data_IF_391269166365
#
_entry.id   IF_391269166365
#
_cell.length_a   1.000
_cell.length_b   1.000
_cell.length_c   1.000
_cell.angle_alpha   90.00
_cell.angle_beta   90.00
_cell.angle_gamma   90.00
#
_symmetry.space_group_name_H-M   'P 1'
#
loop_
_entity.id
_entity.type
_entity.pdbx_description
1 polymer ?
#
# COMPACT_ATOMS: atom_id res chain seq x y z
N UNK A 1 -10.77 6.12 -14.50
CA UNK A 1 -11.20 5.32 -13.40
C UNK A 1 -10.10 4.25 -13.62
N UNK A 2 -10.53 3.83 -14.41
CA UNK A 2 -9.97 1.95 -14.63
C UNK A 2 -8.39 2.08 -14.84
N UNK A 3 -7.81 3.23 -15.67
CA UNK A 3 -6.20 3.76 -16.19
C UNK A 3 -5.43 4.10 -14.96
N UNK A 4 -6.44 5.35 -13.65
CA UNK A 4 -5.98 5.69 -12.60
C UNK A 4 -5.39 4.14 -11.63
N UNK A 5 -6.11 3.22 -11.43
CA UNK A 5 -6.35 2.20 -10.99
C UNK A 5 -5.08 1.25 -11.48
N UNK A 6 -4.95 1.00 -12.40
CA UNK A 6 -3.86 0.70 -12.57
C UNK A 6 -2.54 0.98 -13.04
N UNK A 7 -2.27 2.73 -12.92
CA UNK A 7 -1.25 3.54 -12.83
C UNK A 7 -0.88 3.27 -10.88
N UNK A 8 -2.40 3.19 -10.62
CA UNK A 8 -1.96 2.93 -8.72
C UNK A 8 -1.25 1.89 -8.75
N UNK A 9 -1.88 0.59 -9.58
CA UNK A 9 -0.85 -0.83 -8.57
C UNK A 9 0.55 -1.04 -9.01
N UNK A 10 0.98 -0.06 -10.85
CA UNK A 10 2.27 -0.25 -11.30
C UNK A 10 2.81 0.73 -10.23
N UNK A 11 2.57 1.94 -9.75
CA UNK A 11 3.11 2.60 -8.89
C UNK A 11 3.80 2.04 -7.17
N UNK A 12 2.20 1.35 -6.47
CA UNK A 12 2.43 0.74 -5.89
C UNK A 12 3.64 -0.34 -5.60
N UNK A 13 3.76 -1.27 -6.78
CA UNK A 13 4.61 -2.04 -6.96
C UNK A 13 6.12 -1.48 -7.10
N UNK A 14 6.24 -0.45 -8.19
CA UNK A 14 7.49 0.05 -7.93
C UNK A 14 8.00 0.42 -6.58
N UNK A 15 7.10 1.39 -5.93
CA UNK A 15 7.48 2.19 -4.77
C UNK A 15 8.22 1.29 -3.71
N UNK A 16 7.45 -0.11 -3.26
CA UNK A 16 8.00 -0.88 -2.77
C UNK A 16 8.82 -2.01 -3.14
N UNK A 17 9.15 -2.03 -4.16
CA UNK A 17 10.85 -3.02 -4.71
C UNK A 17 11.72 -1.83 -4.69
N UNK A 18 11.59 -0.51 -4.96
CA UNK A 18 12.45 0.47 -4.47
C UNK A 18 12.54 0.92 -3.17
N UNK A 19 11.73 1.19 -1.97
CA UNK A 19 11.91 1.04 -0.82
C UNK A 19 12.76 0.07 0.12
N UNK A 20 11.96 -1.12 -0.47
CA UNK A 20 12.84 -2.31 0.47
C UNK A 20 14.14 -2.72 -0.42
N UNK A 21 14.77 -1.90 -1.88
CA UNK A 21 15.61 -2.03 -2.31
C UNK A 21 16.88 -1.62 -1.62
N UNK A 22 16.09 0.44 -1.15
CA UNK A 22 17.20 1.00 -0.50
C UNK A 22 17.00 1.04 0.93
N UNK A 23 16.08 0.03 1.55
CA UNK A 23 16.22 -0.55 2.86
C UNK A 23 17.12 -1.36 3.12
N UNK A 24 17.69 -2.46 2.61
CA UNK A 24 18.29 -3.06 2.39
C UNK A 24 19.89 -3.11 2.20
N UNK A 25 20.03 -1.95 1.21
CA UNK A 25 21.17 -1.05 0.72
C UNK A 25 22.11 -0.22 1.56
N UNK A 26 20.85 0.86 1.86
CA UNK A 26 21.21 2.20 2.53
C UNK A 26 20.20 2.94 3.33
N UNK A 27 19.80 1.97 4.81
CA UNK A 27 18.53 2.17 5.11
C UNK A 27 18.62 3.60 5.38
N UNK A 28 19.75 3.97 6.39
CA UNK A 28 20.07 5.52 6.76
C UNK A 28 19.67 6.75 6.15
N UNK A 29 19.07 6.00 4.63
CA UNK A 29 18.70 7.36 3.53
C UNK A 29 16.88 7.13 4.20
N UNK A 30 16.33 6.48 4.28
CA UNK A 30 14.87 6.04 4.54
C UNK A 30 14.56 6.21 5.93
N UNK A 31 15.44 5.51 6.91
CA UNK A 31 15.20 5.52 8.06
C UNK A 31 14.88 6.88 9.00
N UNK A 32 13.67 6.99 9.70
CA UNK A 32 12.99 8.25 10.28
C UNK A 32 13.65 8.15 12.08
N UNK A 33 14.30 7.23 12.49
CA UNK A 33 14.51 7.04 13.78
C UNK A 33 15.50 5.87 13.49
N UNK A 34 16.72 5.74 14.45
CA UNK A 34 17.64 4.86 14.74
C UNK A 34 17.75 4.53 15.91
N UNK A 35 16.88 4.27 15.69
CA UNK A 35 16.75 2.98 17.60
C UNK A 35 16.37 1.31 16.94
N UNK A 36 16.84 1.00 17.83
CA UNK A 36 16.93 -0.66 17.54
C UNK A 36 15.20 -1.01 17.18
N UNK A 37 14.37 -0.55 18.09
CA UNK A 37 12.51 -0.65 18.43
C UNK A 37 11.92 -0.63 16.93
N UNK A 38 12.89 0.80 16.24
CA UNK A 38 12.27 1.34 14.92
C UNK A 38 12.80 0.35 13.80
N UNK A 39 13.90 0.23 13.85
CA UNK A 39 14.56 -1.28 12.71
C UNK A 39 14.06 -2.46 13.22
N UNK A 40 13.19 -3.27 14.34
CA UNK A 40 12.43 -3.84 14.40
C UNK A 40 11.53 -4.17 14.19
N UNK A 41 10.37 -2.75 14.07
CA UNK A 41 9.12 -2.29 13.70
C UNK A 41 9.04 -2.35 12.44
N UNK A 42 10.07 -1.92 11.37
CA UNK A 42 10.43 -1.82 9.76
C UNK A 42 10.60 -3.05 9.63
N UNK A 43 11.88 -3.87 9.77
CA UNK A 43 11.86 -5.32 9.26
C UNK A 43 10.35 -6.22 9.74
N UNK A 44 9.26 -5.92 10.09
CA UNK A 44 8.44 -6.72 10.20
C UNK A 44 7.35 -6.49 8.92
N UNK A 45 7.59 -5.89 8.07
CA UNK A 45 6.71 -5.24 6.83
C UNK A 45 7.39 -5.83 5.75
N UNK A 46 8.55 -6.59 5.46
CA UNK A 46 9.23 -7.01 4.27
C UNK A 46 8.11 -7.98 3.17
N UNK A 47 8.19 -8.89 4.36
CA UNK A 47 6.40 -9.62 3.65
C UNK A 47 5.25 -9.39 3.27
N UNK A 48 4.86 -8.59 4.40
CA UNK A 48 3.76 -8.06 4.39
C UNK A 48 3.55 -7.20 3.00
N UNK A 49 4.38 -6.25 3.12
CA UNK A 49 4.42 -5.28 1.76
C UNK A 49 4.75 -6.41 0.63
N UNK A 50 5.51 -7.14 0.53
CA UNK A 50 5.36 -8.16 -1.14
C UNK A 50 4.41 -8.93 -0.80
N UNK A 51 3.04 -9.44 0.21
CA UNK A 51 2.08 -9.74 0.05
C UNK A 51 1.28 -8.60 -0.48
N UNK A 52 1.23 -6.99 -0.44
CA UNK A 52 0.64 -6.10 -1.11
C UNK A 52 0.91 -6.16 -2.62
N UNK A 53 2.20 -6.14 -2.91
CA UNK A 53 2.81 -6.27 -4.65
C UNK A 53 2.34 -7.53 -5.02
N UNK A 54 2.30 -8.62 -4.33
CA UNK A 54 1.86 -9.64 -5.30
C UNK A 54 0.66 -9.83 -5.41
N UNK A 55 -0.20 -8.79 -4.57
CA UNK A 55 -2.11 -8.67 -5.00
C UNK A 55 -1.85 -7.63 -5.67
N UNK A 56 -1.02 -6.59 -5.92
CA UNK A 56 -1.47 -5.41 -6.79
C UNK A 56 -0.88 -5.83 -8.24
N UNK A 57 0.08 -7.18 -8.16
CA UNK A 57 0.15 -7.88 -9.83
C UNK A 57 -0.63 -8.70 -10.00
N UNK A 58 -1.12 -9.10 -9.32
CA UNK A 58 -2.75 -10.19 -9.54
C UNK A 58 -3.54 -9.21 -9.60
N UNK A 59 -3.88 -8.07 -9.03
CA UNK A 59 -5.58 -7.24 -9.48
C UNK A 59 -4.64 -6.54 -10.88
N UNK A 60 -3.54 -6.48 -11.75
CA UNK A 60 -3.05 -5.60 -12.49
C UNK A 60 -3.12 -6.66 -13.81
N UNK A 61 -3.06 -8.18 -13.48
CA UNK A 61 -2.96 -8.73 -14.53
C UNK A 61 -4.66 -9.32 -15.00
N UNK A 62 -5.52 -9.49 -13.90
CA UNK A 62 -6.45 -9.62 -13.65
C UNK A 62 -7.49 -8.25 -14.62
N UNK A 63 -7.14 -7.33 -13.69
CA UNK A 63 -8.05 -5.45 -14.76
C UNK A 63 -7.80 -5.56 -15.77
N UNK A 64 -6.07 -6.11 -16.28
CA UNK A 64 -5.81 -5.83 -17.74
C UNK A 64 -6.60 -7.04 -18.76
N UNK A 65 -6.61 -8.37 -18.43
CA UNK A 65 -7.01 -9.33 -18.80
C UNK A 65 -8.89 -9.35 -18.99
N UNK A 66 -9.23 -8.11 -18.15
CA UNK A 66 -10.75 -8.36 -18.30
C UNK A 66 -11.76 -9.30 -17.26
N UNK A 67 -10.95 -10.17 -16.78
CA UNK A 67 -11.81 -11.29 -15.42
C UNK A 67 -12.16 -10.82 -14.33
N UNK A 68 -12.95 -11.55 -14.34
CA UNK A 68 -14.02 -11.87 -13.13
C UNK A 68 -13.28 -11.24 -12.25
N UNK A 69 -11.78 -12.11 -11.65
CA UNK A 69 -11.38 -12.32 -10.51
C UNK A 69 -10.56 -10.66 -10.26
N UNK A 70 -10.56 -10.21 -11.03
CA UNK A 70 -9.60 -8.80 -11.13
C UNK A 70 -10.99 -7.69 -9.51
N UNK A 71 -11.77 -8.45 -9.63
CA UNK A 71 -12.49 -7.56 -8.17
C UNK A 71 -11.76 -8.00 -6.93
N UNK A 72 -12.18 -9.55 -7.07
CA UNK A 72 -11.42 -10.06 -5.78
C UNK A 72 -9.60 -9.40 -5.16
N UNK A 73 -9.19 -9.47 -6.92
CA UNK A 73 -7.52 -8.85 -6.23
C UNK A 73 -7.44 -7.45 -6.07
N UNK A 74 -8.17 -6.65 -6.57
CA UNK A 74 -8.43 -5.37 -6.10
C UNK A 74 -9.24 -4.95 -4.56
N UNK A 75 -9.62 -6.24 -4.14
CA UNK A 75 -9.98 -5.83 -2.81
C UNK A 75 -9.21 -6.42 -2.13
N UNK A 76 -8.31 -7.54 -2.41
CA UNK A 76 -7.22 -7.77 -1.24
C UNK A 76 -5.79 -6.83 -1.26
N UNK A 77 -5.90 -6.10 -2.53
CA UNK A 77 -4.94 -5.38 -2.66
C UNK A 77 -4.65 -3.86 -1.86
N UNK A 78 -6.22 -3.56 -1.88
CA UNK A 78 -6.75 -2.41 -1.29
C UNK A 78 -6.96 -2.86 0.83
N UNK A 79 -7.36 -3.78 0.55
CA UNK A 79 -7.38 -4.45 2.20
C UNK A 79 -6.25 -4.25 2.39
N UNK A 80 -5.26 -5.10 1.91
CA UNK A 80 -3.76 -4.92 2.36
C UNK A 80 -2.88 -3.36 2.45
N UNK A 81 -2.85 -2.89 1.80
CA UNK A 81 -2.72 -1.35 1.65
C UNK A 81 -3.68 -0.52 3.07
N UNK A 82 -4.66 -0.83 3.20
CA UNK A 82 -5.23 -0.09 4.15
C UNK A 82 -5.17 -0.42 5.57
N UNK A 83 -5.08 -2.20 5.88
CA UNK A 83 -4.18 -2.50 7.09
C UNK A 83 -2.46 -2.12 7.06
N UNK A 84 -1.75 -1.83 6.34
CA UNK A 84 -0.15 -1.29 6.21
C UNK A 84 -0.80 -0.04 6.78
N UNK A 85 -1.13 1.07 5.96
CA UNK A 85 -1.86 2.42 6.36
C UNK A 85 -1.67 2.47 7.90
N UNK A 86 -2.47 1.91 8.18
CA UNK A 86 -3.29 1.70 9.86
C UNK A 86 -1.81 1.00 10.70
N UNK A 87 -1.51 0.59 10.07
CA UNK A 87 -0.02 0.10 11.23
C UNK A 87 1.16 1.32 11.47
N UNK A 88 1.33 1.56 10.28
CA UNK A 88 1.87 2.90 10.29
C UNK A 88 1.86 4.19 10.70
N UNK A 89 0.29 4.76 10.46
CA UNK A 89 -0.31 5.60 11.57
C UNK A 89 0.00 5.71 12.77
N UNK A 90 -0.67 4.84 13.05
CA UNK A 90 -0.78 4.54 14.59
C UNK A 90 0.61 4.53 15.32
N UNK A 91 1.43 4.16 14.75
CA UNK A 91 2.56 3.84 15.27
C UNK A 91 3.54 5.02 15.43
N UNK A 92 3.32 5.69 13.81
CA UNK A 92 3.76 7.11 13.93
C UNK A 92 3.00 8.30 15.15
N UNK A 93 1.97 7.83 15.23
CA UNK A 93 1.05 9.26 16.23
C UNK A 93 1.55 8.53 17.64
N UNK A 94 1.38 6.95 17.73
CA UNK A 94 2.04 6.55 19.22
C UNK A 94 3.44 6.92 19.56
N UNK A 95 4.35 7.09 18.64
CA UNK A 95 5.64 7.11 19.01
C UNK A 95 6.28 8.49 18.61
N UNK A 96 5.17 9.63 18.30
CA UNK A 96 5.74 11.00 17.91
C UNK A 96 6.19 11.40 16.81
N UNK A 97 6.59 9.90 15.44
CA UNK A 97 7.34 10.35 15.03
C UNK A 97 6.79 11.54 13.61
N UNK A 98 5.78 11.87 13.28
CA UNK A 98 5.17 12.35 12.59
C UNK A 98 5.69 14.17 13.10
N UNK A 99 6.08 14.38 14.39
CA UNK A 99 7.01 15.34 14.73
C UNK A 99 8.30 15.54 15.03
N UNK A 100 8.99 14.88 13.90
CA UNK A 100 10.47 13.93 14.40
C UNK A 100 11.36 15.06 13.56
N UNK A 101 10.87 15.75 12.63
CA UNK A 101 11.52 16.72 11.38
C UNK A 101 11.32 15.99 10.26
N UNK A 102 12.59 16.04 9.41
CA UNK A 102 12.04 15.35 8.03
C UNK A 102 11.68 14.25 7.29
N UNK A 103 12.01 13.28 8.49
CA UNK A 103 11.58 11.87 8.93
C UNK A 103 10.44 11.79 8.68
N UNK A 104 9.68 12.16 9.92
CA UNK A 104 8.02 12.62 10.08
C UNK A 104 7.43 12.92 8.93
N UNK A 105 7.85 14.25 8.27
CA UNK A 105 7.23 14.32 7.15
C UNK A 105 7.25 13.88 6.12
N UNK A 106 8.29 12.55 5.65
CA UNK A 106 8.54 11.84 4.65
C UNK A 106 7.38 10.46 5.07
N UNK A 107 6.69 10.12 6.11
CA UNK A 107 6.55 9.10 6.88
C UNK A 107 5.09 8.89 6.82
N UNK A 108 5.05 10.79 7.13
CA UNK A 108 2.98 11.48 7.04
C UNK A 108 2.97 11.02 5.54
N UNK A 109 3.98 11.23 4.34
CA UNK A 109 3.87 11.37 2.54
C UNK A 109 3.51 9.65 2.44
N UNK A 110 4.19 8.81 2.87
CA UNK A 110 4.34 7.13 2.61
C UNK A 110 2.77 6.95 2.87
N UNK A 111 2.50 7.51 4.33
CA UNK A 111 0.87 6.97 4.81
C UNK A 111 0.01 7.60 4.26
N UNK A 112 0.18 8.73 3.94
CA UNK A 112 -0.66 9.97 2.97
C UNK A 112 -1.22 8.75 1.83
N UNK A 113 -0.04 8.66 0.98
CA UNK A 113 0.00 8.07 -0.57
C UNK A 113 -0.59 6.38 0.01
N UNK A 114 -0.66 5.61 1.04
CA UNK A 114 -0.87 4.30 1.36
C UNK A 114 -2.53 4.29 1.28
N UNK A 115 -3.03 5.64 2.30
CA UNK A 115 -4.42 5.64 2.57
C UNK A 115 -5.05 5.96 0.95
N UNK A 116 -4.54 7.08 0.27
CA UNK A 116 -5.01 7.31 -0.74
C UNK A 116 -5.43 6.15 -1.78
N UNK A 117 -4.28 5.47 -1.95
CA UNK A 117 -4.33 3.97 -2.49
C UNK A 117 -4.99 3.20 -2.59
N UNK A 118 -5.42 3.02 -0.75
CA UNK A 118 -5.96 2.42 -0.80
C UNK A 118 -7.87 2.17 -0.94
N UNK A 119 -7.99 3.80 -0.47
CA UNK A 119 -9.13 4.04 -0.76
C UNK A 119 -9.92 3.58 -2.33
N UNK A 120 -8.73 4.45 -2.77
CA UNK A 120 -9.15 4.10 -4.65
C UNK A 120 -9.19 2.94 -5.11
N UNK A 121 -8.44 2.24 -4.66
CA UNK A 121 -8.34 0.73 -5.05
C UNK A 121 -9.61 0.27 -4.35
N UNK A 122 -9.96 -0.14 -3.37
CA UNK A 122 -11.20 -0.40 -2.86
C UNK A 122 -12.63 0.24 -3.25
N UNK A 123 -12.69 1.52 -3.20
CA UNK A 123 -13.64 2.37 -4.00
C UNK A 123 -14.53 1.87 -5.41
N UNK A 124 -13.40 1.50 -6.16
CA UNK A 124 -13.32 1.27 -7.77
C UNK A 124 -13.60 -0.46 -7.69
N UNK A 125 -12.89 -0.95 -7.02
CA UNK A 125 -13.25 -2.21 -6.94
C UNK A 125 -15.01 -2.83 -6.13
N UNK A 126 -15.66 -2.04 -5.43
CA UNK A 126 -16.91 -2.41 -5.05
C UNK A 126 -17.42 -1.61 -5.97
N UNK A 127 -17.19 -0.85 -7.14
CA UNK A 127 -18.20 -0.32 -8.39
C UNK A 127 -18.45 -1.44 -8.91
N UNK A 128 -17.09 -1.70 -9.27
CA UNK A 128 -16.90 -3.15 -10.81
C UNK A 128 -18.05 -4.17 -9.80
N UNK A 129 -17.84 -4.52 -8.33
CA UNK A 129 -18.82 -5.54 -7.96
C UNK A 129 -20.31 -5.17 -8.26
N UNK A 130 -20.25 -3.93 -7.85
CA UNK A 130 -21.96 -3.89 -8.15
C UNK A 130 -22.75 -3.43 -9.53
N UNK A 131 -21.58 -3.34 -10.72
CA UNK A 131 -22.09 -3.59 -12.08
C UNK A 131 -22.08 -4.95 -12.51
N UNK A 132 -21.21 -6.06 -11.66
CA UNK A 132 -21.10 -7.15 -12.51
C UNK A 132 -22.14 -8.07 -11.64
N UNK A 133 -23.08 -7.67 -10.26
CA UNK A 133 -23.80 -8.27 -9.47
C UNK A 133 -25.25 -8.43 -10.00
N UNK A 134 -25.72 -9.13 -10.17
CA UNK A 134 -27.61 -9.03 -11.41
C UNK A 134 -28.43 -9.41 -9.57
N UNK A 135 -28.95 -8.11 -9.12
CA UNK A 135 -29.96 -8.63 -8.14
C UNK A 135 -30.00 -7.48 -7.02
N UNK A 136 -29.74 -6.12 -7.07
CA UNK A 136 -30.12 -5.14 -6.40
C UNK A 136 -30.68 -3.95 -6.67
N UNK A 137 -31.16 -3.76 -7.85
CA UNK A 137 -32.20 -2.66 -7.96
C UNK A 137 -33.72 -2.58 -8.23
#
# INVERSE_FOLDING_TARGET
>A
MRRTVEWLLVGAIVLDVAYWTIWFVDRDVLASEHRAAYYEFENAFPLADLWLGVACLLALLALRAGRPSATFWLTAAGSAGLYLFGMDFLYDVEHGIFTSGAGGAIEAAIVAVTLVFSVVVLRFAWRQWAEVSPGTR
#
